data_IF_846129656050
#
_entry.id   IF_846129656050
#
_cell.length_a   1.000
_cell.length_b   1.000
_cell.length_c   1.000
_cell.angle_alpha   90.00
_cell.angle_beta   90.00
_cell.angle_gamma   90.00
#
_symmetry.space_group_name_H-M   'P 1'
#
loop_
_entity.id
_entity.type
_entity.pdbx_description
1 polymer ?
#
# COMPACT_ATOMS: atom_id res chain seq x y z
N UNK A 1 -21.72 31.99 75.99
CA UNK A 1 -20.84 31.37 75.85
C UNK A 1 -19.88 30.73 74.80
N UNK A 2 -18.64 31.16 74.83
CA UNK A 2 -18.00 31.78 73.37
C UNK A 2 -17.44 30.70 72.11
N UNK A 3 -17.29 31.16 71.24
CA UNK A 3 -16.45 30.55 70.23
C UNK A 3 -15.17 30.03 70.60
N UNK A 4 -14.34 29.22 70.81
CA UNK A 4 -13.07 28.86 70.71
C UNK A 4 -12.58 27.54 70.01
N UNK A 5 -11.23 27.12 69.41
CA UNK A 5 -10.83 27.89 68.40
C UNK A 5 -10.42 26.41 67.39
N UNK A 6 -9.94 27.11 66.22
CA UNK A 6 -9.50 25.97 65.22
C UNK A 6 -7.92 25.36 65.41
N UNK A 7 -7.87 24.17 65.24
CA UNK A 7 -6.19 23.62 65.20
C UNK A 7 -6.10 23.14 63.68
N UNK A 8 -4.49 23.06 63.75
CA UNK A 8 -4.54 22.59 61.93
C UNK A 8 -3.53 21.56 62.53
N UNK A 9 -3.65 20.37 61.56
CA UNK A 9 -2.82 19.56 60.97
C UNK A 9 -2.16 18.49 61.49
N UNK A 10 -1.86 17.67 60.71
CA UNK A 10 -0.64 16.75 60.71
C UNK A 10 -0.66 15.40 61.05
N UNK A 11 -1.17 14.31 59.88
CA UNK A 11 -0.19 13.33 59.63
C UNK A 11 -0.12 11.73 60.82
N UNK A 12 -0.75 11.01 60.32
CA UNK A 12 0.14 9.41 60.10
C UNK A 12 -0.59 8.16 60.60
N UNK A 13 -1.15 7.63 59.45
CA UNK A 13 -1.45 6.00 59.81
C UNK A 13 -2.26 5.48 60.60
N UNK A 14 -3.15 4.50 59.72
CA UNK A 14 -2.68 3.55 59.13
C UNK A 14 -4.09 2.53 58.83
N UNK A 15 -4.00 1.55 57.52
CA UNK A 15 -5.05 0.76 57.29
C UNK A 15 -6.60 1.02 56.94
N UNK A 16 -7.17 0.80 55.50
CA UNK A 16 -6.97 -0.39 55.29
C UNK A 16 -8.15 -0.50 53.82
N UNK A 17 -7.26 -0.94 53.11
CA UNK A 17 -8.12 -2.22 51.86
C UNK A 17 -9.15 -1.27 50.91
N UNK A 18 -8.17 -0.64 49.59
CA UNK A 18 -9.33 -0.81 48.45
C UNK A 18 -8.18 -0.82 47.55
N UNK A 19 -7.42 -1.96 47.09
CA UNK A 19 -7.41 -2.28 45.72
C UNK A 19 -7.58 -1.08 44.41
N UNK A 20 -6.66 -0.56 43.81
CA UNK A 20 -6.45 -0.99 42.18
C UNK A 20 -5.03 -0.43 42.23
N UNK A 21 -4.27 -1.39 42.35
CA UNK A 21 -2.89 -1.26 41.60
C UNK A 21 -2.69 -0.59 40.45
N UNK A 22 -2.22 0.69 40.38
CA UNK A 22 -1.30 1.42 39.08
C UNK A 22 -0.09 0.74 39.42
N UNK A 23 0.22 -0.14 39.10
CA UNK A 23 1.30 -0.17 38.57
C UNK A 23 1.97 -1.54 37.78
N UNK A 24 2.07 -1.60 36.59
CA UNK A 24 2.55 -2.56 35.75
C UNK A 24 3.05 -1.18 34.48
N UNK A 25 4.35 -1.00 34.55
CA UNK A 25 5.52 -0.71 33.72
C UNK A 25 5.51 -2.16 32.56
N UNK A 26 4.94 -1.88 31.79
CA UNK A 26 5.06 -2.81 30.33
C UNK A 26 6.10 -2.15 29.41
N UNK A 27 7.30 -1.81 29.03
CA UNK A 27 8.53 -1.31 28.47
C UNK A 27 7.89 -2.32 27.22
N UNK A 28 7.24 -1.64 26.59
CA UNK A 28 7.03 -2.18 25.29
C UNK A 28 8.43 -0.92 24.69
N UNK A 29 9.01 -1.42 24.19
CA UNK A 29 10.37 -1.09 23.17
C UNK A 29 9.38 -0.31 22.29
N UNK A 30 9.63 1.25 22.19
CA UNK A 30 9.41 1.97 21.08
C UNK A 30 10.92 1.93 20.23
N UNK A 31 10.41 0.80 19.03
CA UNK A 31 11.41 0.83 18.53
C UNK A 31 11.29 1.79 17.55
N UNK A 32 11.99 3.09 17.44
CA UNK A 32 12.06 4.59 17.34
C UNK A 32 12.51 4.05 16.12
N UNK A 33 11.09 4.25 14.98
CA UNK A 33 11.16 3.81 13.83
C UNK A 33 12.14 5.20 13.19
N UNK A 34 12.96 5.44 12.56
CA UNK A 34 13.51 6.95 12.21
C UNK A 34 12.66 7.47 11.44
N UNK A 35 12.01 8.23 11.91
CA UNK A 35 11.25 9.35 11.17
C UNK A 35 12.02 10.43 9.89
N UNK A 36 11.89 10.43 9.10
CA UNK A 36 12.86 11.59 8.34
C UNK A 36 11.91 13.01 7.85
N UNK A 37 12.75 13.40 8.44
CA UNK A 37 11.85 15.15 8.36
C UNK A 37 11.30 15.22 6.87
N UNK A 38 10.21 16.29 7.36
CA UNK A 38 9.46 16.12 5.46
C UNK A 38 10.27 16.92 4.76
N UNK A 39 10.78 17.60 4.78
CA UNK A 39 11.88 18.07 3.93
C UNK A 39 12.54 17.25 2.77
N UNK A 40 13.15 16.44 3.91
CA UNK A 40 13.78 14.93 3.55
C UNK A 40 13.45 13.99 2.97
N UNK A 41 11.94 14.31 2.93
CA UNK A 41 10.92 12.79 2.63
C UNK A 41 10.90 13.41 1.07
N UNK A 42 10.49 14.61 1.15
CA UNK A 42 10.30 15.45 -0.41
C UNK A 42 10.69 15.19 -0.91
N UNK A 43 12.25 15.90 -0.71
CA UNK A 43 13.25 15.97 -1.64
C UNK A 43 13.79 14.58 -2.10
N UNK A 44 13.96 13.28 -1.14
CA UNK A 44 14.04 12.21 -1.79
C UNK A 44 12.83 11.31 -2.74
N UNK A 45 11.98 11.92 -2.64
CA UNK A 45 10.43 11.59 -3.24
C UNK A 45 11.01 12.16 -4.59
N UNK A 46 11.05 13.73 -4.84
CA UNK A 46 11.46 14.11 -6.28
C UNK A 46 12.63 13.36 -7.14
N UNK A 47 13.96 13.20 -6.25
CA UNK A 47 15.21 12.61 -6.25
C UNK A 47 14.58 11.13 -7.48
N UNK A 48 14.15 10.62 -6.41
CA UNK A 48 13.70 8.98 -6.76
C UNK A 48 12.94 8.85 -8.21
N UNK A 49 12.16 9.72 -7.94
CA UNK A 49 11.03 9.89 -9.22
C UNK A 49 11.85 10.88 -10.43
N UNK A 50 12.48 11.19 -10.68
CA UNK A 50 13.32 11.79 -11.74
C UNK A 50 13.95 10.75 -11.98
N UNK A 51 14.41 9.87 -11.07
CA UNK A 51 15.30 9.00 -11.42
C UNK A 51 14.95 7.57 -12.28
N UNK A 52 13.29 7.42 -11.48
CA UNK A 52 12.74 6.54 -12.32
C UNK A 52 12.04 6.95 -13.87
N UNK A 53 12.27 8.05 -13.83
CA UNK A 53 11.68 8.71 -14.93
C UNK A 53 12.21 8.72 -16.02
N UNK A 54 13.86 8.94 -15.87
CA UNK A 54 15.02 8.35 -16.91
C UNK A 54 14.97 6.82 -17.29
N UNK A 55 15.11 5.99 -16.19
CA UNK A 55 15.03 4.43 -15.96
C UNK A 55 13.98 4.24 -16.94
N UNK A 56 12.43 5.03 -16.41
CA UNK A 56 11.53 4.50 -17.60
C UNK A 56 12.11 4.61 -19.40
N UNK A 57 12.79 5.84 -19.49
CA UNK A 57 12.90 6.03 -20.77
C UNK A 57 13.77 5.59 -21.25
N UNK A 58 15.03 5.00 -20.93
CA UNK A 58 15.92 3.41 -20.82
C UNK A 58 15.26 2.17 -21.33
N UNK A 59 14.32 1.61 -20.30
CA UNK A 59 13.08 0.98 -20.41
C UNK A 59 12.61 0.71 -21.63
N UNK A 60 11.65 1.63 -21.73
CA UNK A 60 11.12 1.62 -23.35
C UNK A 60 11.79 1.36 -24.80
N UNK A 61 13.00 2.26 -24.48
CA UNK A 61 14.17 2.25 -25.56
C UNK A 61 14.80 0.60 -25.61
N UNK A 62 14.43 -0.33 -24.79
CA UNK A 62 14.82 -1.57 -24.27
C UNK A 62 14.46 -2.72 -24.91
N UNK A 63 12.63 -2.44 -24.73
CA UNK A 63 11.78 -2.96 -25.05
C UNK A 63 11.76 -3.20 -26.74
N UNK A 64 12.04 -2.10 -27.34
CA UNK A 64 12.52 -2.31 -28.79
C UNK A 64 13.64 -2.91 -29.10
N UNK A 65 14.78 -3.00 -28.68
CA UNK A 65 15.77 -3.76 -28.85
C UNK A 65 15.37 -5.47 -28.70
N UNK A 66 14.91 -5.46 -27.11
CA UNK A 66 14.23 -6.87 -27.28
C UNK A 66 13.66 -7.13 -27.88
N UNK A 67 12.86 -6.94 -28.73
CA UNK A 67 11.29 -7.48 -29.65
C UNK A 67 11.99 -7.67 -30.32
N UNK A 68 13.30 -7.33 -31.47
CA UNK A 68 13.83 -6.77 -32.27
C UNK A 68 14.27 -8.34 -32.69
N UNK A 69 14.58 -9.19 -32.06
CA UNK A 69 15.38 -10.37 -31.53
C UNK A 69 14.40 -11.89 -31.81
N UNK A 70 12.90 -11.49 -31.96
CA UNK A 70 11.98 -12.17 -32.27
C UNK A 70 11.47 -13.50 -31.38
N UNK A 71 12.32 -13.29 -29.90
CA UNK A 71 12.20 -14.23 -29.10
C UNK A 71 10.77 -13.66 -27.94
N UNK A 72 10.89 -12.67 -27.96
CA UNK A 72 10.06 -12.12 -27.24
C UNK A 72 8.70 -11.18 -27.88
N UNK A 73 7.49 -11.06 -27.36
CA UNK A 73 6.31 -10.05 -28.18
C UNK A 73 6.30 -8.74 -27.35
N UNK A 74 6.42 -7.74 -28.07
CA UNK A 74 5.91 -6.50 -26.89
C UNK A 74 4.91 -6.17 -25.96
N UNK A 75 4.05 -6.70 -26.67
CA UNK A 75 2.55 -7.48 -25.98
C UNK A 75 3.20 -7.91 -24.65
N UNK A 76 3.50 -8.94 -24.25
CA UNK A 76 4.39 -9.79 -23.32
C UNK A 76 5.41 -9.01 -22.30
N UNK A 77 6.53 -8.24 -22.66
CA UNK A 77 6.85 -7.51 -21.86
C UNK A 77 6.10 -6.28 -21.51
N UNK A 78 5.56 -5.39 -22.40
CA UNK A 78 3.93 -4.77 -21.70
C UNK A 78 3.48 -4.96 -20.66
N UNK A 79 2.78 -6.15 -20.65
CA UNK A 79 1.19 -6.78 -19.92
C UNK A 79 1.86 -7.42 -18.90
N UNK A 80 2.75 -8.41 -18.99
CA UNK A 80 3.61 -9.58 -17.92
C UNK A 80 5.14 -8.42 -17.35
N UNK A 81 5.63 -8.70 -18.25
CA UNK A 81 7.22 -8.00 -17.49
C UNK A 81 7.22 -6.51 -16.89
N UNK A 82 6.45 -5.52 -17.47
CA UNK A 82 6.24 -4.31 -16.67
C UNK A 82 5.49 -4.25 -15.40
N UNK A 83 4.32 -5.08 -15.45
CA UNK A 83 3.68 -4.91 -14.37
C UNK A 83 4.13 -5.58 -12.88
N UNK A 84 4.80 -6.81 -13.20
CA UNK A 84 5.51 -7.84 -12.35
C UNK A 84 6.43 -6.66 -11.72
N UNK A 85 8.21 -6.46 -12.48
CA UNK A 85 8.70 -5.30 -11.92
C UNK A 85 8.29 -4.33 -11.16
N UNK A 86 7.60 -3.63 -11.94
CA UNK A 86 6.94 -2.51 -11.40
C UNK A 86 5.96 -2.33 -10.06
N UNK A 87 5.63 -3.62 -9.69
CA UNK A 87 4.71 -3.72 -8.35
C UNK A 87 5.33 -5.37 -7.58
N UNK A 88 6.71 -5.29 -8.01
CA UNK A 88 7.73 -6.08 -7.18
C UNK A 88 7.43 -6.05 -5.85
N UNK A 89 8.14 -5.06 -5.36
CA UNK A 89 8.59 -4.63 -4.17
C UNK A 89 7.11 -4.67 -3.17
N UNK A 90 6.05 -4.35 -3.81
CA UNK A 90 4.39 -3.94 -3.61
C UNK A 90 4.15 -4.99 -2.98
N UNK A 91 4.14 -6.28 -3.90
CA UNK A 91 4.02 -7.90 -3.78
C UNK A 91 5.08 -8.34 -3.01
N UNK A 92 6.13 -8.28 -2.30
CA UNK A 92 7.10 -8.67 -1.46
C UNK A 92 6.90 -8.50 -0.55
N UNK A 93 6.20 -6.98 -0.15
CA UNK A 93 6.09 -6.81 1.36
C UNK A 93 4.37 -7.34 1.71
N UNK A 94 3.49 -7.58 0.37
CA UNK A 94 2.21 -7.79 1.28
C UNK A 94 2.78 -9.25 0.80
N UNK A 95 3.29 -10.06 0.19
CA UNK A 95 3.67 -11.91 0.97
C UNK A 95 3.89 -11.31 2.46
N UNK A 96 5.05 -10.79 2.56
CA UNK A 96 5.53 -11.00 4.21
C UNK A 96 4.48 -10.57 4.97
N UNK A 97 3.81 -10.12 4.69
CA UNK A 97 2.37 -9.69 5.57
C UNK A 97 1.17 -10.43 5.78
N UNK A 98 1.10 -10.96 4.64
CA UNK A 98 0.05 -12.24 4.30
C UNK A 98 0.50 -13.22 5.53
N UNK A 99 1.40 -13.48 5.63
CA UNK A 99 2.28 -14.71 6.46
C UNK A 99 1.95 -14.42 7.83
N UNK A 100 1.44 -13.12 8.41
CA UNK A 100 0.92 -12.95 9.61
C UNK A 100 -0.55 -13.06 9.58
N UNK A 101 -1.63 -13.81 9.10
CA UNK A 101 -2.69 -14.34 8.90
C UNK A 101 -3.49 -12.98 8.05
N UNK A 102 -3.33 -12.24 8.01
CA UNK A 102 -4.25 -11.08 7.70
C UNK A 102 -4.36 -11.27 5.78
N UNK A 103 -5.49 -11.73 5.74
CA UNK A 103 -5.69 -11.29 4.26
C UNK A 103 -6.35 -10.79 4.05
N UNK A 104 -7.21 -10.56 4.35
CA UNK A 104 -8.80 -9.12 4.29
C UNK A 104 -7.85 -7.55 3.98
N UNK A 105 -6.50 -7.56 4.66
CA UNK A 105 -5.82 -6.43 4.53
C UNK A 105 -4.69 -6.27 3.22
N UNK A 106 -4.60 -7.85 2.91
CA UNK A 106 -3.75 -7.87 1.49
C UNK A 106 -4.41 -7.74 0.67
N UNK A 107 -5.51 -8.33 0.30
CA UNK A 107 -6.64 -8.38 -0.73
C UNK A 107 -6.96 -6.92 -0.69
N UNK A 108 -7.71 -5.92 0.49
CA UNK A 108 -8.40 -4.50 0.24
C UNK A 108 -7.09 -3.76 -0.58
N UNK A 109 -5.88 -4.26 -0.27
CA UNK A 109 -4.50 -2.93 -0.59
C UNK A 109 -4.28 -3.52 -2.20
N UNK A 110 -4.64 -4.56 -2.26
CA UNK A 110 -4.18 -5.15 -3.91
C UNK A 110 -5.36 -4.79 -4.86
N UNK A 111 -6.49 -4.63 -4.00
CA UNK A 111 -7.88 -4.32 -5.60
C UNK A 111 -8.15 -2.64 -5.23
N UNK A 112 -7.56 -2.02 -3.89
CA UNK A 112 -7.73 -0.35 -4.05
C UNK A 112 -6.52 -0.05 -4.98
N UNK A 113 -5.65 -0.64 -5.13
CA UNK A 113 -4.67 -0.04 -6.08
C UNK A 113 -4.82 -0.62 -7.27
N UNK A 114 -5.63 -1.69 -7.98
CA UNK A 114 -5.76 -1.98 -9.32
C UNK A 114 -7.35 -1.01 -9.44
N UNK A 115 -7.78 -0.47 -8.41
CA UNK A 115 -9.15 0.48 -8.80
C UNK A 115 -8.66 1.72 -9.01
N UNK A 116 -7.31 2.28 -7.83
CA UNK A 116 -6.88 3.19 -8.88
C UNK A 116 -6.24 3.65 -9.93
N UNK A 117 -5.74 2.24 -10.62
CA UNK A 117 -4.71 2.24 -11.85
C UNK A 117 -6.24 2.09 -12.24
N UNK A 118 -7.76 1.68 -12.55
CA UNK A 118 -8.44 1.35 -13.46
C UNK A 118 -9.00 2.76 -13.78
N UNK A 119 -9.44 3.47 -12.59
CA UNK A 119 -10.59 4.28 -12.39
C UNK A 119 -9.40 6.09 -12.77
N UNK A 120 -8.53 6.00 -12.16
CA UNK A 120 -8.07 7.08 -12.09
C UNK A 120 -6.75 7.06 -13.23
N UNK A 121 -5.93 6.48 -13.17
CA UNK A 121 -4.97 6.30 -13.86
C UNK A 121 -4.79 6.04 -15.18
N UNK A 122 -5.48 5.51 -16.03
CA UNK A 122 -5.88 4.88 -17.52
C UNK A 122 -7.11 5.86 -17.88
N UNK A 123 -7.82 6.67 -17.23
CA UNK A 123 -8.22 7.39 -17.80
C UNK A 123 -7.44 8.96 -17.96
N UNK A 124 -6.43 9.20 -17.12
CA UNK A 124 -5.73 10.18 -17.36
C UNK A 124 -4.54 10.31 -18.68
N UNK A 125 -4.24 8.91 -18.36
CA UNK A 125 -3.03 8.02 -19.42
C UNK A 125 -4.20 8.64 -21.17
N UNK A 126 -5.51 8.32 -21.08
CA UNK A 126 -6.34 8.14 -22.79
C UNK A 126 -6.39 10.19 -22.85
N UNK A 127 -6.34 10.71 -21.68
CA UNK A 127 -6.75 11.89 -21.79
C UNK A 127 -5.62 12.80 -22.17
N UNK A 128 -4.32 12.61 -21.72
CA UNK A 128 -2.54 12.67 -21.96
C UNK A 128 -2.61 12.52 -23.43
N UNK A 129 -2.64 11.18 -23.52
CA UNK A 129 -2.67 10.71 -24.89
C UNK A 129 -3.20 12.03 -25.95
N UNK A 130 -4.50 11.92 -25.78
CA UNK A 130 -5.32 12.80 -26.45
C UNK A 130 -4.57 14.77 -26.63
N UNK A 131 -4.28 15.11 -25.67
CA UNK A 131 -3.52 16.43 -25.49
C UNK A 131 -2.12 16.35 -26.15
N UNK A 132 -1.38 15.29 -26.31
CA UNK A 132 -0.03 14.96 -27.03
C UNK A 132 0.13 14.79 -28.39
N UNK A 133 -1.49 14.46 -28.63
CA UNK A 133 -2.02 14.21 -30.32
C UNK A 133 -1.84 12.44 -30.58
N UNK A 134 -1.36 11.87 -29.17
CA UNK A 134 -0.95 10.36 -29.96
C UNK A 134 -2.44 9.83 -29.44
N UNK A 135 -3.13 8.65 -30.37
CA UNK A 135 -4.62 8.22 -30.16
C UNK A 135 -4.30 7.07 -28.86
N UNK A 136 -4.30 7.43 -27.87
CA UNK A 136 -4.40 5.90 -26.92
C UNK A 136 -5.50 5.40 -26.92
N UNK A 137 -6.05 4.62 -26.70
CA UNK A 137 -7.85 3.91 -26.75
C UNK A 137 -8.02 2.52 -25.69
N UNK A 138 -8.19 2.25 -24.82
CA UNK A 138 -8.71 1.15 -24.32
C UNK A 138 -9.58 -0.38 -24.83
N UNK A 139 -9.23 -0.07 -26.31
CA UNK A 139 -9.63 -1.63 -27.12
C UNK A 139 -8.16 -2.40 -27.24
N UNK A 140 -8.41 -3.03 -26.14
CA UNK A 140 -7.70 -4.36 -25.78
C UNK A 140 -7.65 -5.46 -26.99
N UNK A 141 -7.55 -6.19 -26.92
CA UNK A 141 -7.17 -7.53 -27.83
C UNK A 141 -8.44 -8.64 -27.18
N UNK A 142 -9.13 -9.29 -27.84
CA UNK A 142 -9.96 -10.21 -27.62
C UNK A 142 -9.25 -11.02 -26.35
N UNK A 143 -8.35 -11.70 -26.57
CA UNK A 143 -7.61 -12.60 -26.04
C UNK A 143 -7.51 -11.36 -24.39
N UNK A 144 -6.67 -10.89 -24.16
CA UNK A 144 -6.32 -9.65 -22.81
C UNK A 144 -7.81 -8.87 -22.33
N UNK A 145 -8.65 -9.12 -23.04
CA UNK A 145 -10.14 -8.51 -22.51
C UNK A 145 -10.50 -9.80 -21.54
N UNK A 146 -10.57 -11.33 -22.20
CA UNK A 146 -10.90 -12.21 -22.13
C UNK A 146 -10.02 -12.61 -20.02
N UNK A 147 -9.03 -12.55 -20.37
CA UNK A 147 -7.71 -12.71 -19.35
C UNK A 147 -8.34 -11.65 -18.24
N UNK A 148 -8.24 -10.70 -18.39
CA UNK A 148 -8.95 -9.31 -17.48
C UNK A 148 -10.30 -9.68 -16.96
N UNK A 149 -11.08 -10.23 -17.86
CA UNK A 149 -12.58 -10.40 -17.15
C UNK A 149 -12.33 -11.64 -16.49
N UNK A 150 -11.70 -12.66 -16.77
CA UNK A 150 -11.71 -13.92 -15.65
C UNK A 150 -10.81 -13.73 -14.84
N UNK A 151 -9.69 -12.47 -14.59
CA UNK A 151 -9.30 -12.05 -13.77
C UNK A 151 -10.15 -11.29 -12.54
N UNK A 152 -11.14 -10.94 -13.03
CA UNK A 152 -11.77 -9.91 -11.82
C UNK A 152 -13.12 -10.97 -11.59
N UNK A 153 -13.37 -11.96 -12.77
CA UNK A 153 -14.12 -13.78 -12.28
C UNK A 153 -13.30 -13.96 -10.92
N UNK A 154 -12.23 -14.23 -10.82
CA UNK A 154 -11.77 -15.18 -10.36
C UNK A 154 -11.63 -14.60 -8.46
N UNK A 155 -11.65 -13.15 -8.85
CA UNK A 155 -11.36 -12.28 -7.53
C UNK A 155 -12.45 -12.35 -6.79
N UNK A 156 -13.69 -11.98 -7.18
CA UNK A 156 -14.84 -11.70 -7.06
C UNK A 156 -14.92 -13.58 -6.50
N UNK A 157 -14.85 -14.34 -7.29
CA UNK A 157 -15.16 -15.56 -6.83
C UNK A 157 -14.56 -15.85 -5.59
N UNK A 158 -13.44 -15.50 -5.09
CA UNK A 158 -12.27 -16.00 -4.06
C UNK A 158 -12.66 -14.75 -2.59
N UNK A 159 -12.85 -13.52 -3.20
CA UNK A 159 -13.49 -13.08 -2.28
C UNK A 159 -15.00 -13.43 -1.50
N UNK A 160 -15.61 -13.65 -2.48
CA UNK A 160 -17.11 -14.63 -1.71
C UNK A 160 -16.85 -15.87 -0.48
N UNK A 161 -16.18 -16.25 -1.78
CA UNK A 161 -15.50 -17.64 -0.53
C UNK A 161 -15.05 -17.32 0.74
N UNK A 162 -14.27 -16.46 0.41
CA UNK A 162 -13.88 -15.81 1.87
C UNK A 162 -14.23 -14.91 2.96
N UNK A 163 -15.52 -14.26 2.56
CA UNK A 163 -16.49 -13.85 3.59
C UNK A 163 -17.87 -15.02 3.99
N UNK A 164 -17.66 -15.90 3.47
CA UNK A 164 -18.85 -17.02 3.78
C UNK A 164 -17.40 -18.01 4.73
N UNK A 165 -16.29 -18.29 4.67
CA UNK A 165 -15.46 -19.09 5.34
C UNK A 165 -15.28 -18.66 6.80
N UNK A 166 -15.53 -17.16 6.94
CA UNK A 166 -15.74 -16.32 8.06
C UNK A 166 -16.70 -16.59 8.94
N UNK A 167 -17.54 -17.20 8.86
CA UNK A 167 -18.61 -17.33 9.03
C UNK A 167 -18.86 -19.06 9.64
#
# INVERSE_FOLDING_TARGET
MPSLPSLPSIFHGSGTSSTSSISSVSTEEDETVPKLKIQATMILLATVTVFTGITAEWLVDSIDGLTKSGNISREFVALILLPLVGNAAEHVTAVTVSVKNKLDLAITVAVGSSIQIALFVLPFLILLGWMIGQPLTLFFDIFETVVVFVSVLIIKYVLFLSVQTSH
#
